data_IF_430381641300
#
_entry.id   IF_430381641300
#
_cell.length_a   1.000
_cell.length_b   1.000
_cell.length_c   1.000
_cell.angle_alpha   90.00
_cell.angle_beta   90.00
_cell.angle_gamma   90.00
#
_symmetry.space_group_name_H-M   'P 1'
#
loop_
_entity.id
_entity.type
_entity.pdbx_description
1 polymer ?
#
# COMPACT_ATOMS: atom_id res chain seq x y z
N UNK A 1 3.53 -54.49 15.51
CA UNK A 1 2.32 -53.79 14.96
C UNK A 1 2.51 -52.76 13.95
N UNK A 2 2.75 -53.71 12.32
CA UNK A 2 2.97 -52.22 10.81
C UNK A 2 2.46 -51.06 10.74
N UNK A 3 2.84 -49.94 10.93
CA UNK A 3 2.42 -48.84 10.81
C UNK A 3 2.11 -48.52 9.27
N UNK A 4 0.04 -48.29 9.53
CA UNK A 4 -0.16 -47.53 8.72
C UNK A 4 0.34 -47.00 7.25
N UNK A 5 0.60 -47.55 5.85
CA UNK A 5 1.11 -46.63 4.87
C UNK A 5 -0.10 -45.86 4.70
N UNK A 6 0.22 -44.77 4.49
CA UNK A 6 -0.48 -43.46 3.67
C UNK A 6 -0.55 -43.47 2.31
N UNK A 7 -1.38 -43.67 1.85
CA UNK A 7 -1.32 -43.31 0.12
C UNK A 7 -1.26 -41.55 -0.34
N UNK A 8 -0.92 -41.26 -1.45
CA UNK A 8 -0.76 -40.24 -1.92
C UNK A 8 -1.93 -39.02 -1.39
N UNK A 9 -3.22 -39.71 -1.56
CA UNK A 9 -4.46 -38.99 -1.32
C UNK A 9 -4.64 -38.25 0.19
N UNK A 10 -4.22 -39.56 0.89
CA UNK A 10 -4.08 -39.37 2.48
C UNK A 10 -3.14 -38.44 3.08
N UNK A 11 -2.06 -38.07 2.38
CA UNK A 11 -0.82 -37.53 2.42
C UNK A 11 -1.42 -36.00 1.69
N UNK A 12 -1.89 -36.02 0.66
CA UNK A 12 -2.51 -34.54 0.03
C UNK A 12 -3.37 -34.28 1.30
N UNK A 13 -4.09 -34.58 1.26
CA UNK A 13 -5.15 -34.07 2.83
C UNK A 13 -4.87 -33.92 3.88
N UNK A 14 -3.91 -34.58 4.42
CA UNK A 14 -3.07 -34.71 5.86
C UNK A 14 -2.40 -32.79 5.39
N UNK A 15 -1.29 -32.51 4.47
CA UNK A 15 -0.41 -31.38 4.34
C UNK A 15 -1.41 -30.59 3.98
N UNK A 16 -2.45 -30.97 3.16
CA UNK A 16 -3.88 -29.61 2.91
C UNK A 16 -3.11 -29.47 1.26
N UNK A 17 -2.26 -30.05 0.62
CA UNK A 17 -1.93 -29.92 -0.88
C UNK A 17 -2.79 -30.91 -1.81
N UNK A 18 -2.22 -30.40 -3.04
CA UNK A 18 -2.97 -31.38 -3.80
C UNK A 18 -1.95 -32.83 -3.93
N UNK A 19 -2.66 -33.58 -4.96
CA UNK A 19 -1.40 -34.98 -5.09
C UNK A 19 -0.30 -34.80 -6.30
N UNK A 20 -0.86 -33.80 -6.82
CA UNK A 20 0.36 -33.20 -7.99
C UNK A 20 1.55 -32.51 -6.90
N UNK A 21 1.28 -31.82 -6.10
CA UNK A 21 2.71 -31.80 -5.26
C UNK A 21 3.30 -32.70 -4.51
N UNK A 22 2.17 -33.57 -3.99
CA UNK A 22 2.90 -35.00 -3.32
C UNK A 22 4.08 -35.45 -4.14
N UNK A 23 3.61 -35.64 -5.53
CA UNK A 23 4.62 -35.88 -6.28
C UNK A 23 5.70 -35.42 -7.16
N UNK A 24 5.25 -34.34 -6.83
CA UNK A 24 6.61 -33.31 -7.25
C UNK A 24 7.78 -33.42 -5.91
N UNK A 25 7.21 -33.48 -4.72
CA UNK A 25 8.09 -33.27 -3.61
C UNK A 25 8.96 -35.30 -3.85
N UNK A 26 8.30 -35.85 -4.21
CA UNK A 26 9.15 -37.33 -4.51
C UNK A 26 9.95 -37.10 -5.56
N UNK A 27 9.54 -36.40 -6.11
CA UNK A 27 10.24 -36.27 -7.30
C UNK A 27 11.81 -35.36 -7.00
N UNK A 28 11.46 -34.32 -6.73
CA UNK A 28 12.84 -33.52 -6.20
C UNK A 28 13.49 -34.46 -5.15
N UNK A 29 12.88 -35.23 -4.34
CA UNK A 29 13.79 -35.80 -3.19
C UNK A 29 13.74 -35.19 -1.90
N UNK A 30 12.30 -34.53 -1.88
CA UNK A 30 12.19 -33.45 -0.55
C UNK A 30 11.41 -34.78 0.26
N UNK A 31 10.68 -35.37 0.17
CA UNK A 31 10.06 -36.81 0.58
C UNK A 31 10.43 -37.59 0.01
N UNK A 32 10.29 -38.69 1.06
CA UNK A 32 10.51 -39.97 0.97
C UNK A 32 9.24 -40.93 0.46
N UNK A 33 9.39 -41.50 -0.04
CA UNK A 33 8.53 -42.36 -0.44
C UNK A 33 8.32 -44.03 -1.40
N UNK A 34 7.81 -45.16 -0.92
CA UNK A 34 7.78 -46.02 -0.98
C UNK A 34 7.19 -46.81 -2.37
N UNK A 35 7.43 -47.54 -3.04
CA UNK A 35 6.22 -48.22 -3.83
C UNK A 35 5.83 -50.02 -3.48
N UNK A 36 4.69 -49.54 -3.25
CA UNK A 36 3.95 -50.92 -2.95
C UNK A 36 2.44 -50.84 -4.03
N UNK A 37 2.56 -51.97 -4.83
CA UNK A 37 1.71 -52.31 -5.85
C UNK A 37 1.63 -50.80 -7.50
N UNK A 38 2.94 -50.53 -7.33
CA UNK A 38 3.30 -49.45 -8.42
C UNK A 38 2.74 -47.73 -7.97
N UNK A 39 1.75 -47.99 -6.63
CA UNK A 39 1.54 -46.46 -5.94
C UNK A 39 2.31 -46.07 -5.12
N UNK A 40 2.50 -45.10 -4.81
CA UNK A 40 3.45 -44.50 -4.22
C UNK A 40 2.46 -44.73 -1.94
N UNK A 41 3.43 -44.87 -1.31
CA UNK A 41 3.10 -44.56 0.12
C UNK A 41 3.67 -44.07 0.75
N UNK A 42 3.47 -43.95 2.06
CA UNK A 42 3.74 -42.41 2.83
C UNK A 42 4.33 -43.50 4.13
N UNK A 43 5.45 -43.60 5.32
CA UNK A 43 5.59 -43.30 6.75
C UNK A 43 5.18 -42.38 7.02
N UNK A 44 4.92 -42.60 8.46
CA UNK A 44 4.93 -41.67 9.27
C UNK A 44 5.80 -40.73 9.58
N UNK A 45 7.18 -41.36 10.05
CA UNK A 45 8.30 -40.97 10.42
C UNK A 45 8.61 -40.21 9.19
N UNK A 46 8.47 -40.33 7.79
CA UNK A 46 9.80 -39.61 6.66
C UNK A 46 8.51 -38.56 6.13
N UNK A 47 7.61 -38.55 6.76
CA UNK A 47 6.23 -37.11 6.81
C UNK A 47 6.77 -36.10 8.02
N UNK A 48 7.16 -36.77 8.89
CA UNK A 48 7.44 -35.98 10.24
C UNK A 48 8.79 -35.66 10.20
N UNK A 49 9.19 -36.05 9.48
CA UNK A 49 11.17 -35.54 8.90
C UNK A 49 11.38 -34.48 7.77
N UNK A 50 9.95 -34.32 6.98
CA UNK A 50 9.79 -33.92 5.82
C UNK A 50 9.26 -32.25 6.74
N UNK A 51 8.56 -32.20 7.31
CA UNK A 51 7.67 -31.19 8.02
C UNK A 51 8.74 -30.69 9.37
N UNK A 52 9.42 -31.38 9.67
CA UNK A 52 10.62 -30.68 10.43
C UNK A 52 11.95 -29.89 9.55
N UNK A 53 11.68 -30.88 8.69
CA UNK A 53 13.07 -29.66 7.69
C UNK A 53 12.21 -28.81 7.23
N UNK A 54 10.87 -28.99 6.75
CA UNK A 54 10.29 -27.24 6.66
C UNK A 54 10.10 -26.63 7.15
N UNK A 55 10.35 -27.21 8.88
CA UNK A 55 10.29 -26.43 9.95
C UNK A 55 11.43 -25.49 10.05
N UNK A 56 12.11 -25.89 10.00
CA UNK A 56 14.08 -25.66 10.29
C UNK A 56 14.48 -24.78 9.13
N UNK A 57 14.11 -25.14 8.14
CA UNK A 57 14.13 -24.30 6.82
C UNK A 57 13.28 -22.74 7.15
N UNK A 58 11.67 -22.62 7.37
CA UNK A 58 11.48 -21.93 7.51
C UNK A 58 11.79 -20.73 8.93
N UNK A 59 12.76 -21.51 9.93
CA UNK A 59 13.22 -20.67 11.14
C UNK A 59 14.17 -20.59 10.70
N UNK A 60 15.43 -20.93 9.54
CA UNK A 60 16.80 -20.11 8.78
C UNK A 60 15.92 -19.23 8.24
N UNK A 61 15.14 -19.49 7.41
CA UNK A 61 14.60 -18.09 6.64
C UNK A 61 13.78 -17.03 6.99
N UNK A 62 13.54 -17.11 8.46
CA UNK A 62 12.75 -16.55 9.20
C UNK A 62 14.14 -15.60 10.47
N UNK A 63 15.55 -16.28 9.91
CA UNK A 63 16.78 -15.46 10.41
C UNK A 63 17.43 -14.75 9.73
N UNK A 64 17.19 -14.71 8.70
CA UNK A 64 17.74 -13.81 7.61
C UNK A 64 16.99 -13.14 6.77
N UNK A 65 15.63 -12.93 7.23
CA UNK A 65 14.26 -12.48 6.70
C UNK A 65 14.07 -11.44 7.59
N UNK A 66 14.18 -10.02 8.06
CA UNK A 66 13.94 -9.24 9.01
C UNK A 66 12.04 -8.81 9.11
N UNK A 67 11.14 -9.27 7.68
CA UNK A 67 10.06 -9.31 8.02
C UNK A 67 9.34 -10.12 7.99
N UNK A 68 9.76 -11.37 8.59
CA UNK A 68 9.01 -12.34 8.37
C UNK A 68 8.32 -13.32 9.43
N UNK A 69 9.12 -12.92 10.81
CA UNK A 69 9.18 -13.06 12.22
C UNK A 69 7.46 -12.44 12.20
N UNK A 70 6.83 -13.54 12.32
CA UNK A 70 5.01 -13.33 12.79
C UNK A 70 4.84 -12.11 13.98
N UNK A 71 4.89 -10.83 13.51
CA UNK A 71 5.58 -9.93 15.16
C UNK A 71 4.18 -10.20 15.50
N UNK A 72 4.50 -9.56 16.65
CA UNK A 72 3.34 -9.51 17.80
C UNK A 72 2.14 -8.71 17.24
N UNK A 73 2.16 -7.53 15.95
CA UNK A 73 1.04 -6.64 14.81
C UNK A 73 0.67 -7.84 14.23
N UNK A 74 1.24 -9.00 13.92
CA UNK A 74 0.44 -9.97 12.77
C UNK A 74 -0.63 -11.08 13.37
N UNK A 75 0.31 -11.41 14.92
CA UNK A 75 -0.96 -12.09 16.23
C UNK A 75 -2.16 -11.30 16.50
N UNK A 76 -1.65 -9.51 16.66
CA UNK A 76 -2.84 -8.98 17.03
C UNK A 76 -3.72 -9.03 15.86
N UNK A 77 -3.79 -8.77 14.34
CA UNK A 77 -4.53 -8.92 13.10
C UNK A 77 -5.07 -10.77 13.67
N UNK A 78 -4.56 -11.59 13.84
CA UNK A 78 -5.06 -12.43 13.44
C UNK A 78 -6.37 -13.21 15.28
N UNK A 79 -6.12 -12.30 16.21
CA UNK A 79 -7.24 -12.49 16.92
C UNK A 79 -8.13 -11.32 16.46
N UNK A 80 -7.68 -9.78 15.76
CA UNK A 80 -8.83 -8.62 15.45
C UNK A 80 -10.11 -9.83 14.74
N UNK A 81 -9.39 -10.54 13.56
CA UNK A 81 -10.15 -10.32 12.58
C UNK A 81 -9.69 -11.98 12.05
N UNK A 82 -10.89 -12.98 12.91
CA UNK A 82 -10.45 -14.22 12.52
C UNK A 82 -11.25 -15.12 10.98
N UNK A 83 -12.04 -13.98 10.13
CA UNK A 83 -12.60 -14.93 9.31
C UNK A 83 -11.98 -14.23 8.00
N UNK A 84 -11.52 -13.36 8.13
CA UNK A 84 -10.88 -12.86 6.37
C UNK A 84 -9.38 -13.59 6.08
N UNK A 85 -9.49 -15.00 5.62
CA UNK A 85 -8.45 -15.76 5.75
C UNK A 85 -7.82 -15.23 4.50
N UNK A 86 -7.98 -14.85 2.96
CA UNK A 86 -7.75 -15.20 1.58
C UNK A 86 -7.80 -13.88 0.80
N UNK A 87 -7.54 -12.45 0.95
CA UNK A 87 -7.68 -11.86 0.01
C UNK A 87 -7.34 -10.19 0.54
N UNK A 88 -7.31 -10.13 1.77
CA UNK A 88 -6.66 -8.61 1.85
C UNK A 88 -5.14 -8.40 3.28
N UNK A 89 -4.75 -10.03 2.77
CA UNK A 89 -4.16 -10.26 4.39
C UNK A 89 -2.22 -9.57 4.18
N UNK A 90 -1.93 -8.19 3.45
CA UNK A 90 -0.15 -8.16 3.15
C UNK A 90 -1.19 -6.37 3.00
N UNK A 91 -0.80 -5.41 4.80
CA UNK A 91 -0.21 -4.55 5.01
C UNK A 91 0.89 -4.76 4.00
N UNK A 92 1.20 -3.64 3.52
CA UNK A 92 2.70 -2.91 2.87
C UNK A 92 3.60 -2.85 4.05
N UNK A 93 4.84 -2.84 3.22
CA UNK A 93 5.90 -2.71 4.37
C UNK A 93 5.73 -1.23 5.08
N UNK A 94 5.28 -0.42 4.19
CA UNK A 94 4.88 1.02 4.59
C UNK A 94 3.84 1.02 5.94
N UNK A 95 3.07 0.33 5.71
CA UNK A 95 1.89 0.40 6.37
C UNK A 95 2.09 -0.37 7.42
N UNK A 96 2.96 -1.58 7.37
CA UNK A 96 3.24 -2.30 8.89
C UNK A 96 4.24 -1.14 9.52
N UNK A 97 5.33 -0.31 9.26
CA UNK A 97 6.18 -0.25 9.51
C UNK A 97 5.42 1.32 10.66
N UNK A 98 4.49 2.03 9.42
CA UNK A 98 3.56 2.88 10.46
C UNK A 98 2.80 2.37 11.63
N UNK A 99 2.24 1.04 11.74
CA UNK A 99 1.62 0.44 12.99
C UNK A 99 2.86 -0.12 13.80
N UNK A 100 3.73 -0.12 13.56
CA UNK A 100 5.03 -0.83 14.38
C UNK A 100 5.57 0.98 15.11
N UNK A 101 5.01 1.91 14.04
CA UNK A 101 5.46 3.26 14.64
C UNK A 101 4.44 3.76 15.59
N UNK A 102 3.68 3.69 15.32
CA UNK A 102 2.02 3.94 16.46
C UNK A 102 2.11 3.33 17.71
N UNK A 103 2.68 2.15 17.60
CA UNK A 103 2.91 1.10 18.88
C UNK A 103 4.14 1.73 19.64
N UNK A 104 5.02 2.32 19.45
CA UNK A 104 6.33 3.05 20.00
C UNK A 104 5.80 4.55 19.92
N UNK A 105 4.70 5.19 19.83
CA UNK A 105 4.16 6.30 20.17
C UNK A 105 3.44 6.21 21.44
N UNK A 106 2.30 5.32 21.26
CA UNK A 106 1.99 4.94 22.47
C UNK A 106 2.73 4.56 23.72
N UNK A 107 3.77 3.82 23.53
CA UNK A 107 4.92 3.53 24.59
C UNK A 107 5.47 5.28 25.09
N UNK A 108 5.71 5.89 23.79
CA UNK A 108 6.58 7.34 24.50
C UNK A 108 5.28 8.16 25.34
N UNK A 109 4.36 8.12 25.16
CA UNK A 109 3.11 8.72 25.89
C UNK A 109 2.80 8.12 27.41
N UNK A 110 3.12 6.48 27.11
CA UNK A 110 3.14 5.62 28.23
C UNK A 110 1.21 5.43 27.95
N UNK A 111 0.96 5.52 27.00
CA UNK A 111 -0.81 4.87 26.89
C UNK A 111 -0.55 3.27 27.42
N UNK A 112 -1.29 2.59 27.79
CA UNK A 112 -1.57 1.28 27.27
C UNK A 112 -2.56 0.49 26.42
N UNK A 113 -2.79 1.59 25.23
CA UNK A 113 -3.38 1.19 24.29
C UNK A 113 -2.57 2.32 23.00
N UNK A 114 -3.31 1.69 21.78
CA UNK A 114 -3.25 2.10 20.57
C UNK A 114 -4.37 2.69 20.18
N UNK A 115 -4.68 3.41 20.37
CA UNK A 115 -5.95 4.40 19.27
C UNK A 115 -5.83 5.16 18.20
N UNK A 116 -6.53 6.20 17.82
CA UNK A 116 -6.61 6.83 15.96
C UNK A 116 -4.98 8.12 15.99
N UNK A 117 -5.03 8.69 17.58
CA UNK A 117 -4.19 9.77 17.37
C UNK A 117 -2.60 8.28 17.33
N UNK A 118 -2.23 7.66 17.68
CA UNK A 118 -1.17 7.15 18.06
C UNK A 118 -0.87 6.13 16.46
N UNK A 119 -2.17 5.97 15.37
CA UNK A 119 -1.94 5.86 14.16
C UNK A 119 -1.69 6.87 13.43
N UNK A 120 -2.01 8.08 13.42
CA UNK A 120 -1.98 9.22 12.74
C UNK A 120 -0.26 9.67 13.08
N UNK A 121 -0.02 9.04 14.29
CA UNK A 121 1.37 9.54 14.70
C UNK A 121 2.60 8.90 13.79
N UNK A 122 2.01 7.56 13.83
CA UNK A 122 2.72 6.67 13.07
C UNK A 122 2.63 6.48 11.38
N UNK A 123 1.74 7.24 10.90
CA UNK A 123 1.53 7.52 9.68
C UNK A 123 2.51 8.50 8.81
N UNK A 124 2.37 9.46 10.11
CA UNK A 124 3.13 10.74 10.09
C UNK A 124 4.93 10.52 10.30
N UNK A 125 4.94 9.51 11.42
CA UNK A 125 6.54 8.96 11.46
C UNK A 125 6.92 8.68 10.05
N UNK A 126 6.15 7.73 9.22
CA UNK A 126 6.68 7.05 8.44
C UNK A 126 7.42 7.31 7.04
N UNK A 127 6.96 9.09 7.14
CA UNK A 127 7.62 9.62 6.04
C UNK A 127 7.49 9.68 4.41
N UNK A 128 7.67 8.34 4.08
CA UNK A 128 7.61 8.40 2.70
C UNK A 128 6.28 8.19 2.16
N UNK A 129 5.25 7.15 2.96
CA UNK A 129 4.14 6.73 2.35
C UNK A 129 3.13 7.78 1.90
N UNK A 130 2.30 7.58 1.11
CA UNK A 130 1.24 8.57 0.59
C UNK A 130 0.41 9.34 1.79
N UNK A 131 0.04 9.06 2.98
CA UNK A 131 -0.53 8.98 4.01
C UNK A 131 0.67 10.54 4.87
N UNK A 132 1.71 10.05 4.94
CA UNK A 132 2.71 11.52 5.50
C UNK A 132 2.92 12.48 4.30
N UNK A 133 3.09 11.90 3.24
CA UNK A 133 3.00 13.19 1.84
C UNK A 133 1.83 13.67 2.22
N UNK A 134 1.02 12.90 2.31
CA UNK A 134 -0.69 13.99 1.43
C UNK A 134 -0.96 14.76 3.17
N UNK A 135 -0.61 14.37 4.27
CA UNK A 135 -0.86 15.18 5.68
C UNK A 135 0.21 16.25 5.39
N UNK A 136 1.73 16.09 5.31
CA UNK A 136 2.63 17.04 5.09
C UNK A 136 2.01 17.92 3.87
N UNK A 137 1.84 17.64 2.73
CA UNK A 137 1.20 18.71 1.74
C UNK A 137 -0.09 19.33 2.28
N UNK A 138 -0.53 19.07 3.05
CA UNK A 138 -1.75 20.27 3.65
C UNK A 138 -1.47 21.03 5.55
N UNK A 139 0.06 20.82 5.24
CA UNK A 139 0.42 21.44 6.72
C UNK A 139 0.36 20.59 7.83
N UNK A 140 0.29 19.97 7.80
CA UNK A 140 0.12 18.03 8.91
C UNK A 140 1.41 18.18 9.49
N UNK A 141 2.11 19.02 10.55
CA UNK A 141 3.45 17.89 10.54
C UNK A 141 3.75 17.90 12.08
N UNK A 142 4.50 16.59 12.22
CA UNK A 142 4.48 15.55 13.08
C UNK A 142 4.65 15.96 14.31
N UNK A 143 5.87 17.00 15.03
CA UNK A 143 5.85 17.53 15.88
C UNK A 143 4.72 18.38 16.69
N UNK A 144 3.82 18.77 16.02
CA UNK A 144 2.65 19.83 16.31
C UNK A 144 1.37 18.83 16.52
N UNK A 145 1.58 17.81 15.94
CA UNK A 145 0.81 16.97 15.98
C UNK A 145 0.83 16.18 17.36
N UNK A 146 2.03 15.77 17.78
CA UNK A 146 2.27 15.28 19.02
C UNK A 146 2.10 16.48 20.15
N UNK A 147 2.40 17.57 19.72
CA UNK A 147 1.93 18.38 20.59
C UNK A 147 0.69 18.62 21.61
N UNK A 148 -0.33 18.34 20.37
CA UNK A 148 -1.56 18.48 20.30
C UNK A 148 -2.36 17.41 20.86
N UNK A 149 -1.64 16.25 20.94
CA UNK A 149 -2.27 14.84 21.15
C UNK A 149 -2.09 14.94 23.14
N UNK A 150 -0.68 15.30 23.11
CA UNK A 150 -0.24 15.37 24.58
C UNK A 150 -0.90 16.89 25.19
N UNK A 151 -1.61 17.94 24.77
CA UNK A 151 -2.70 18.71 25.46
C UNK A 151 -3.89 17.95 25.59
N UNK A 152 -4.75 17.40 24.81
CA UNK A 152 -5.78 16.43 24.55
C UNK A 152 -5.88 15.38 25.97
N UNK A 153 -4.67 14.47 25.80
CA UNK A 153 -4.62 13.04 26.34
C UNK A 153 -3.69 13.70 27.73
N UNK A 154 -2.98 14.38 27.56
CA UNK A 154 -1.82 13.75 28.57
C UNK A 154 -0.87 12.76 28.32
N UNK A 155 -0.05 12.90 29.52
CA UNK A 155 0.88 11.32 29.82
C UNK A 155 0.29 10.14 30.42
N UNK A 156 0.34 8.96 29.98
CA UNK A 156 -0.15 7.74 30.61
C UNK A 156 -0.16 7.82 32.10
N UNK A 157 -0.60 7.10 33.70
CA UNK A 157 -0.61 7.16 34.88
C UNK A 157 0.83 6.24 35.07
N UNK A 158 1.03 5.42 34.40
CA UNK A 158 2.09 4.03 34.57
C UNK A 158 2.77 3.96 33.13
N UNK A 159 4.21 3.24 32.96
CA UNK A 159 5.23 2.71 32.27
C UNK A 159 4.10 1.54 31.80
N UNK A 160 3.85 1.18 30.87
CA UNK A 160 3.12 -0.25 30.39
C UNK A 160 4.42 -1.38 30.35
N UNK A 161 5.11 -1.90 31.72
CA UNK A 161 5.41 -3.08 32.35
C UNK A 161 4.98 -4.68 31.89
N UNK A 162 5.82 -4.76 30.60
CA UNK A 162 5.34 -6.37 30.35
C UNK A 162 4.32 -6.86 29.48
N UNK A 163 3.54 -5.58 28.37
CA UNK A 163 2.94 -5.87 27.73
C UNK A 163 2.96 -4.84 26.53
N UNK A 164 2.24 -5.73 25.11
CA UNK A 164 1.94 -4.47 24.17
C UNK A 164 0.34 -4.05 24.53
N UNK A 165 0.53 -2.60 23.65
CA UNK A 165 -0.56 -2.18 23.77
C UNK A 165 -1.16 -2.92 22.68
N UNK A 166 -2.68 -2.73 23.21
CA UNK A 166 -3.71 -3.16 22.29
C UNK A 166 -4.98 -2.34 21.67
N UNK A 167 -5.13 -2.84 20.65
CA UNK A 167 -5.94 -1.51 19.81
C UNK A 167 -7.31 -1.44 20.87
N UNK A 168 -7.95 0.19 20.00
CA UNK A 168 -8.82 0.56 20.94
C UNK A 168 -9.87 0.20 20.16
N UNK A 169 -10.87 -0.61 20.45
CA UNK A 169 -12.36 -0.41 19.57
C UNK A 169 -12.67 0.56 18.20
N UNK A 170 -12.13 1.82 18.35
CA UNK A 170 -11.81 2.63 17.68
C UNK A 170 -11.35 2.67 16.46
N UNK A 171 -10.19 2.32 17.08
CA UNK A 171 -8.73 1.88 15.86
C UNK A 171 -9.00 0.64 15.40
N UNK A 172 -9.53 -0.23 16.23
CA UNK A 172 -10.04 -1.43 14.88
C UNK A 172 -10.73 -0.79 13.77
N UNK A 173 -12.14 -0.57 14.31
CA UNK A 173 -13.05 0.11 13.91
C UNK A 173 -12.34 1.35 12.26
N UNK A 174 -11.47 1.93 12.45
CA UNK A 174 -10.41 2.71 11.84
C UNK A 174 -10.02 1.60 10.37
N UNK A 175 -9.15 0.64 11.00
CA UNK A 175 -8.71 -0.24 10.02
C UNK A 175 -9.50 -1.16 9.72
N UNK A 176 -10.59 -1.61 9.71
CA UNK A 176 -11.51 -2.22 9.34
C UNK A 176 -11.96 -1.03 7.55
N UNK A 177 -12.42 0.38 8.44
CA UNK A 177 -12.91 1.29 7.10
C UNK A 177 -11.53 1.39 6.32
N UNK A 178 -10.31 1.08 6.59
CA UNK A 178 -9.41 1.58 5.86
C UNK A 178 -9.04 0.12 4.45
N UNK A 179 -9.86 -1.14 5.09
CA UNK A 179 -9.66 -2.64 4.66
C UNK A 179 -10.85 -1.93 3.42
N UNK A 180 -12.25 -1.44 3.45
CA UNK A 180 -13.15 -0.76 2.88
C UNK A 180 -12.40 -0.24 1.88
N UNK A 181 -12.14 0.77 1.82
CA UNK A 181 -11.33 2.03 0.93
C UNK A 181 -10.34 1.26 0.23
N UNK A 182 -9.70 0.69 0.63
CA UNK A 182 -8.71 -0.19 -0.30
C UNK A 182 -9.74 -1.09 -1.22
N UNK A 183 -10.10 -2.22 -0.84
CA UNK A 183 -11.89 -3.01 -1.43
C UNK A 183 -12.38 -1.74 -2.88
N UNK A 184 -12.59 -0.90 -2.37
CA UNK A 184 -13.26 0.48 -3.05
C UNK A 184 -12.81 0.82 -4.35
N UNK A 185 -10.93 1.05 -3.80
CA UNK A 185 -10.59 1.67 -5.03
C UNK A 185 -9.12 0.36 -5.76
N UNK A 186 -10.14 -0.37 -5.36
CA UNK A 186 -9.33 -1.61 -6.41
C UNK A 186 -8.04 -2.49 -5.61
N UNK A 187 -7.69 -1.64 -4.50
CA UNK A 187 -6.25 -2.37 -4.28
C UNK A 187 -6.61 -3.46 -3.46
N UNK A 188 -5.59 -4.73 -4.07
CA UNK A 188 -5.45 -6.18 -2.83
C UNK A 188 -4.31 -5.90 -1.53
N UNK A 189 -4.05 -4.55 -1.34
CA UNK A 189 -3.33 -4.62 -0.43
C UNK A 189 -3.91 -3.35 0.83
N UNK A 190 -3.39 -3.61 1.89
CA UNK A 190 -3.55 -2.78 2.95
C UNK A 190 -2.49 -1.41 2.68
N UNK A 191 -2.45 0.12 2.35
CA UNK A 191 -1.02 1.06 1.73
C UNK A 191 -1.52 2.36 3.45
N UNK A 192 -0.73 2.70 3.42
CA UNK A 192 -0.46 4.30 4.38
C UNK A 192 -1.67 5.26 3.94
N UNK A 193 -1.80 5.11 2.45
CA UNK A 193 -3.25 5.52 2.37
C UNK A 193 -4.75 5.07 2.63
N UNK A 194 -4.31 4.32 2.55
CA UNK A 194 -5.72 3.77 2.97
C UNK A 194 -6.15 3.43 4.76
N UNK A 195 -5.01 3.43 5.43
CA UNK A 195 -5.19 3.91 6.65
C UNK A 195 -5.61 5.03 7.16
N UNK A 196 -5.06 6.07 5.95
CA UNK A 196 -5.37 7.47 6.50
C UNK A 196 -7.22 7.74 5.99
N UNK A 197 -7.23 7.52 4.98
CA UNK A 197 -8.75 7.16 4.57
C UNK A 197 -9.64 6.30 5.23
N UNK A 198 -9.41 5.38 6.27
CA UNK A 198 -10.04 4.67 7.55
C UNK A 198 -10.39 5.84 8.24
N UNK A 199 -8.76 6.69 9.23
CA UNK A 199 -9.07 7.21 9.89
C UNK A 199 -10.09 8.96 9.87
N UNK A 200 -10.13 9.54 8.50
CA UNK A 200 -10.91 10.41 8.09
C UNK A 200 -12.40 10.09 7.82
N UNK A 201 -12.78 8.56 7.59
CA UNK A 201 -14.11 8.33 7.19
C UNK A 201 -14.35 7.87 8.97
N UNK A 202 -13.75 7.11 9.92
CA UNK A 202 -14.10 7.35 11.25
C UNK A 202 -15.02 8.64 11.77
N UNK A 203 -13.38 9.29 11.53
CA UNK A 203 -14.69 10.80 11.35
C UNK A 203 -14.78 11.06 12.73
N UNK A 204 -14.48 10.50 13.94
CA UNK A 204 -14.89 11.04 15.07
C UNK A 204 -13.38 11.01 16.44
N UNK A 205 -12.51 10.21 15.93
CA UNK A 205 -11.49 10.39 17.11
C UNK A 205 -10.35 10.71 17.36
N UNK A 206 -9.55 11.03 18.11
CA UNK A 206 -8.50 12.08 18.22
C UNK A 206 -8.02 12.25 17.23
N UNK A 207 -7.18 11.18 16.56
CA UNK A 207 -6.70 11.73 15.10
C UNK A 207 -7.84 12.65 14.36
N UNK A 208 -8.39 12.46 13.65
CA UNK A 208 -9.40 13.73 12.84
C UNK A 208 -9.63 15.11 13.95
N UNK A 209 -9.66 15.22 15.01
CA UNK A 209 -9.76 15.95 15.96
C UNK A 209 -8.32 17.05 15.54
N UNK A 210 -7.46 16.20 15.87
CA UNK A 210 -6.16 16.59 15.73
C UNK A 210 -5.51 17.35 14.62
N UNK A 211 -6.13 16.52 13.41
CA UNK A 211 -5.97 17.30 12.41
C UNK A 211 -6.53 18.49 11.65
N UNK A 212 -8.34 18.85 12.32
CA UNK A 212 -9.16 19.29 12.20
C UNK A 212 -8.46 20.55 13.06
N UNK A 213 -7.71 20.28 14.30
CA UNK A 213 -7.23 21.98 15.34
C UNK A 213 -5.76 22.28 14.60
N UNK A 214 -5.64 21.82 13.69
CA UNK A 214 -4.35 21.77 12.69
C UNK A 214 -4.74 22.62 11.50
N UNK A 215 -5.83 22.85 11.14
CA UNK A 215 -6.84 23.53 9.95
C UNK A 215 -7.33 22.81 8.75
N UNK A 216 -7.64 21.56 8.99
CA UNK A 216 -7.57 20.72 7.81
C UNK A 216 -9.34 19.95 8.11
N UNK A 217 -9.76 20.10 7.05
CA UNK A 217 -10.91 19.57 6.92
C UNK A 217 -10.78 18.25 6.42
N UNK A 218 -11.36 17.36 6.68
CA UNK A 218 -11.00 15.87 6.55
C UNK A 218 -11.91 15.55 5.05
N UNK A 219 -12.32 16.27 4.32
CA UNK A 219 -12.89 16.20 2.57
C UNK A 219 -11.64 16.62 2.26
N UNK A 220 -11.01 17.89 2.95
CA UNK A 220 -9.34 17.76 1.99
C UNK A 220 -8.86 17.12 2.45
N UNK A 221 -8.15 16.18 3.62
CA UNK A 221 -7.14 14.93 3.26
C UNK A 221 -7.62 14.09 2.60
N UNK A 222 -8.72 13.79 2.47
CA UNK A 222 -9.43 12.55 1.28
C UNK A 222 -9.15 13.28 0.19
N UNK A 223 -9.46 14.34 -0.52
CA UNK A 223 -9.31 14.70 -1.71
C UNK A 223 -7.23 14.65 -2.18
N UNK A 224 -6.90 15.07 -1.17
CA UNK A 224 -5.50 15.00 -1.32
C UNK A 224 -5.04 13.50 -1.49
N UNK A 225 -5.31 12.29 -0.93
CA UNK A 225 -4.79 11.29 -0.75
C UNK A 225 -5.21 10.84 -2.06
N UNK A 226 -6.77 11.46 -2.85
CA UNK A 226 -6.87 10.43 -4.04
C UNK A 226 -6.15 10.84 -5.18
N UNK A 227 -6.11 12.25 -5.02
CA UNK A 227 -4.97 12.97 -6.11
C UNK A 227 -3.93 12.10 -6.06
N UNK A 228 -3.06 12.32 -4.90
CA UNK A 228 -1.85 11.33 -4.73
C UNK A 228 -1.63 9.90 -5.33
N UNK A 229 -2.57 9.36 -5.10
CA UNK A 229 -2.98 7.99 -5.71
C UNK A 229 -3.25 8.30 -7.60
N UNK A 230 -3.74 9.02 -7.77
CA UNK A 230 -4.04 9.26 -9.31
C UNK A 230 -2.72 9.32 -10.19
N UNK A 231 -1.93 10.28 -9.27
CA UNK A 231 -0.59 10.64 -9.64
C UNK A 231 0.30 9.97 -9.59
N UNK A 232 0.65 8.39 -8.79
CA UNK A 232 1.16 7.62 -8.54
C UNK A 232 0.85 6.67 -9.97
N UNK A 233 -0.46 6.04 -9.99
CA UNK A 233 -1.16 4.85 -10.87
C UNK A 233 -0.55 5.93 -12.27
N UNK A 234 -0.53 7.37 -12.75
CA UNK A 234 0.77 6.97 -13.44
C UNK A 234 2.03 7.34 -13.54
N UNK A 235 2.39 6.26 -14.17
CA UNK A 235 4.05 6.48 -14.57
C UNK A 235 5.11 4.81 -15.10
N UNK A 236 5.86 4.71 -16.06
CA UNK A 236 7.20 5.72 -16.12
C UNK A 236 7.28 6.97 -17.05
N UNK A 237 6.83 8.52 -16.85
CA UNK A 237 8.42 8.88 -17.16
C UNK A 237 9.70 8.08 -17.36
N UNK A 238 9.86 7.15 -18.05
CA UNK A 238 11.05 7.14 -18.39
C UNK A 238 12.13 8.26 -18.59
N UNK A 239 12.78 8.35 -17.62
CA UNK A 239 14.54 9.33 -17.95
C UNK A 239 14.60 10.30 -18.96
N UNK A 240 13.37 11.42 -18.18
CA UNK A 240 14.43 13.27 -18.62
C UNK A 240 15.03 13.48 -17.32
N UNK A 241 16.23 13.04 -16.86
CA UNK A 241 17.10 13.80 -16.43
C UNK A 241 17.50 15.19 -17.25
N UNK A 242 16.47 16.18 -16.55
CA UNK A 242 17.04 17.81 -17.25
C UNK A 242 16.73 19.04 -16.31
N UNK A 243 17.76 18.91 -15.17
CA UNK A 243 17.78 19.96 -14.62
C UNK A 243 19.17 20.55 -15.04
N UNK A 244 18.56 21.92 -15.43
CA UNK A 244 19.58 23.18 -15.99
C UNK A 244 19.94 22.49 -17.38
N UNK A 245 19.84 23.24 -18.47
CA UNK A 245 19.91 23.55 -19.62
C UNK A 245 18.57 23.95 -20.82
N UNK A 246 18.15 24.64 -20.37
CA UNK A 246 16.89 25.90 -21.30
C UNK A 246 17.47 27.07 -21.10
N UNK A 247 18.75 27.65 -21.37
CA UNK A 247 19.16 28.72 -21.77
C UNK A 247 19.39 28.27 -23.32
N UNK A 248 18.92 28.72 -24.85
CA UNK A 248 19.47 27.71 -26.01
C UNK A 248 18.54 26.50 -26.65
N UNK A 249 17.41 26.45 -26.77
CA UNK A 249 16.85 25.99 -28.28
C UNK A 249 15.80 26.25 -28.67
N UNK A 250 15.54 27.50 -29.36
CA UNK A 250 14.04 27.36 -30.09
C UNK A 250 13.68 26.17 -30.94
N UNK A 251 12.84 25.29 -30.37
CA UNK A 251 11.86 24.71 -30.78
C UNK A 251 10.47 24.30 -30.77
N UNK A 252 10.02 25.19 -31.73
CA UNK A 252 8.43 25.62 -32.39
C UNK A 252 7.47 24.64 -32.05
N UNK A 253 6.87 23.46 -31.13
CA UNK A 253 6.18 22.02 -30.97
C UNK A 253 4.98 23.00 -31.42
N UNK A 254 4.16 21.98 -32.80
CA UNK A 254 2.98 22.44 -32.84
C UNK A 254 2.12 22.34 -31.45
N UNK A 255 1.15 23.48 -31.42
CA UNK A 255 0.21 23.73 -30.44
C UNK A 255 -0.98 24.29 -30.86
N UNK A 256 -2.21 23.83 -30.34
CA UNK A 256 -3.54 24.33 -30.17
C UNK A 256 -3.56 25.90 -29.43
N UNK A 257 -3.91 27.54 -30.08
CA UNK A 257 -3.76 28.42 -29.50
C UNK A 257 -5.85 27.99 -28.76
N UNK A 258 -5.77 28.14 -27.73
CA UNK A 258 -7.41 28.36 -26.90
C UNK A 258 -7.98 29.85 -27.52
N UNK A 259 -9.21 29.43 -27.72
CA UNK A 259 -9.61 30.29 -28.76
C UNK A 259 -10.33 31.97 -26.96
N UNK A 260 -10.39 31.16 -25.96
CA UNK A 260 -10.80 31.83 -24.82
C UNK A 260 -10.37 32.61 -24.12
N UNK A 261 -9.04 31.70 -23.91
CA UNK A 261 -8.05 31.78 -22.57
C UNK A 261 -6.64 32.08 -23.32
N UNK A 262 -6.29 32.26 -25.02
CA UNK A 262 -5.17 32.50 -25.54
C UNK A 262 -4.14 31.08 -25.10
N UNK A 263 -4.10 30.23 -23.97
CA UNK A 263 -3.54 29.61 -23.70
C UNK A 263 -3.02 28.27 -25.02
N UNK A 264 -1.76 28.33 -25.11
CA UNK A 264 -1.35 27.15 -25.87
C UNK A 264 -1.16 25.76 -25.33
N UNK A 265 -2.32 24.98 -25.85
CA UNK A 265 -2.02 23.64 -25.38
C UNK A 265 -2.02 22.64 -26.41
N UNK A 266 -0.94 21.27 -26.24
CA UNK A 266 -0.63 20.56 -27.10
C UNK A 266 -1.52 19.91 -28.05
N UNK A 267 -0.98 19.98 -29.58
CA UNK A 267 -1.83 19.51 -29.73
C UNK A 267 -2.24 17.59 -29.84
N UNK A 268 -2.27 16.50 -28.97
CA UNK A 268 -2.79 15.79 -28.08
C UNK A 268 -4.30 16.35 -27.21
N UNK A 269 -4.26 16.99 -26.96
CA UNK A 269 -5.43 17.58 -26.26
C UNK A 269 -6.92 18.31 -26.77
N UNK A 270 -7.89 17.62 -26.24
CA UNK A 270 -8.71 17.80 -26.78
C UNK A 270 -9.86 19.24 -26.00
N UNK A 271 -9.38 19.53 -25.10
CA UNK A 271 -9.82 20.77 -24.47
C UNK A 271 -8.29 21.51 -23.33
N UNK A 272 -8.60 22.84 -23.33
CA UNK A 272 -7.40 24.12 -23.51
C UNK A 272 -7.65 23.18 -21.43
N UNK A 273 -5.89 23.44 -21.00
CA UNK A 273 -5.57 23.10 -20.08
C UNK A 273 -6.05 23.98 -18.85
N UNK A 274 -6.06 25.21 -18.86
CA UNK A 274 -6.40 25.93 -18.19
C UNK A 274 -7.65 26.44 -18.02
N UNK A 275 -9.04 26.78 -19.04
CA UNK A 275 -10.44 26.99 -19.07
C UNK A 275 -11.13 26.20 -19.35
N UNK A 276 -10.42 24.60 -20.04
CA UNK A 276 -11.55 23.63 -19.87
C UNK A 276 -12.00 23.69 -21.48
N UNK A 277 -12.04 24.52 -22.24
CA UNK A 277 -12.62 24.40 -22.97
C UNK A 277 -12.14 24.06 -24.43
N UNK A 278 -13.45 23.50 -25.35
CA UNK A 278 -12.81 22.06 -26.25
C UNK A 278 -11.93 22.96 -27.34
N UNK A 279 -10.79 22.37 -27.85
CA UNK A 279 -9.87 22.93 -28.77
C UNK A 279 -10.48 22.35 -30.20
N UNK A 280 -10.50 23.45 -30.81
CA UNK A 280 -11.47 22.79 -32.24
C UNK A 280 -9.98 22.88 -33.04
N UNK A 281 -10.03 21.81 -33.86
CA UNK A 281 -9.20 21.85 -35.39
C UNK A 281 -9.94 22.93 -36.18
N UNK A 282 -9.11 23.82 -36.42
CA UNK A 282 -9.15 24.97 -37.28
C UNK A 282 -8.74 24.55 -38.93
N UNK A 283 -9.71 23.96 -39.15
CA UNK A 283 -9.96 23.09 -40.80
C UNK A 283 -9.81 24.51 -41.66
N UNK A 284 -9.02 25.02 -42.23
CA UNK A 284 -8.93 25.97 -43.12
C UNK A 284 -7.73 25.44 -44.44
N UNK A 285 -8.80 24.68 -45.13
CA UNK A 285 -7.89 24.41 -46.84
C UNK A 285 -8.31 26.03 -47.11
N UNK A 286 -7.01 25.88 -48.12
CA UNK A 286 -7.32 26.90 -49.67
C UNK A 286 -7.24 28.20 -49.23
N UNK A 287 -5.47 28.80 -50.31
CA UNK A 287 -5.73 29.92 -51.04
C UNK A 287 -4.81 29.46 -52.45
N UNK A 288 -5.79 29.09 -52.84
CA UNK A 288 -5.48 29.72 -54.35
C UNK A 288 -4.38 30.89 -54.69
N UNK A 289 -3.10 30.90 -55.35
CA UNK A 289 -2.57 31.71 -56.22
C UNK A 289 -2.39 31.45 -57.56
N UNK A 290 -2.62 32.17 -58.56
CA UNK A 290 -2.00 31.86 -60.35
C UNK A 290 -0.72 32.39 -60.15
N UNK A 291 -0.22 31.81 -61.62
CA UNK A 291 0.39 32.91 -62.57
C UNK A 291 1.95 33.35 -62.04
N UNK A 292 2.91 33.70 -62.79
CA UNK A 292 3.10 33.65 -63.61
C UNK A 292 5.15 33.73 -64.35
N UNK A 293 5.28 32.87 -65.21
CA UNK A 293 6.53 33.24 -65.72
C UNK A 293 7.79 33.72 -65.22
N UNK A 294 9.05 33.35 -66.37
CA UNK A 294 9.91 33.49 -66.01
C UNK A 294 11.22 32.73 -65.89
N UNK A 295 12.00 31.85 -66.71
CA UNK A 295 13.57 31.52 -66.19
C UNK A 295 13.68 31.89 -67.83
N UNK A 296 14.39 32.55 -67.94
CA UNK A 296 15.65 32.56 -69.45
C UNK A 296 17.09 32.85 -68.65
N UNK A 297 17.91 31.93 -68.85
CA UNK A 297 19.47 32.17 -69.47
C UNK A 297 19.86 30.93 -69.56
#
# INVERSE_FOLDING_TARGET
MMEPLLTSDELAAYLRVDVVTIRRLVNRGELTAYRVGGEYRFMEPDIEGYLQRQRVQANENALSDPVSRVGPLALLFRRIFPEERDRFEHFTNRARKAMSLAIEEAQKLQHNYVGTEHLLLGLLREKEGVAALALHNLGVELEQARLLIEQIIGMGKEAVIGGQPGLTPRAKHTIELAVEEAKSLGHHYLGTEHLLLGIVREGEGIACKVIEMMGVARDAVRAEVIRMIGEKIALPKVLLEATDAAAAANVDVPHFVCSSCGTKSPTSFRYCFNCGQALTQSSESSSAQSDEEQGGS
#
